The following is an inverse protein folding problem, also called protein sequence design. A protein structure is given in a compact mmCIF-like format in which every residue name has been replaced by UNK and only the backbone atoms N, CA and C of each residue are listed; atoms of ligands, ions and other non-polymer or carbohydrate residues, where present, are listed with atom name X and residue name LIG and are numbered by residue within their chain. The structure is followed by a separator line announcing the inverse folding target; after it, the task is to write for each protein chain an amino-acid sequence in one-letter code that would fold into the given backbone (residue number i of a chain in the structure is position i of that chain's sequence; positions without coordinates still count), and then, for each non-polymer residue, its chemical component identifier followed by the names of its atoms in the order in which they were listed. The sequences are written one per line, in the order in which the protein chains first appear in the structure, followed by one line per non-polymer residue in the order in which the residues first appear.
data_IF_105494444398
#
_entry.id   IF_105494444398
#
_cell.length_a   1.000
_cell.length_b   1.000
_cell.length_c   1.000
_cell.angle_alpha   90.00
_cell.angle_beta   90.00
_cell.angle_gamma   90.00
#
_symmetry.space_group_name_H-M   'P 1'
#
loop_
_entity.id
_entity.type
_entity.pdbx_description
1 polymer ?
#
# COMPACT_ATOMS: atom_id res chain seq x y z
N UNK A 1 -17.29 6.91 5.16
CA UNK A 1 -16.24 6.19 5.93
C UNK A 1 -15.19 5.55 4.94
N UNK A 2 -14.44 5.90 4.68
CA UNK A 2 -13.31 5.40 3.74
C UNK A 2 -12.88 4.65 5.05
N UNK A 3 -13.07 3.20 5.48
CA UNK A 3 -12.96 1.76 6.08
C UNK A 3 -11.03 1.87 5.70
N UNK A 4 -10.19 1.86 6.92
CA UNK A 4 -8.59 2.10 7.30
C UNK A 4 -8.32 0.39 6.98
N UNK A 5 -7.93 0.32 5.93
CA UNK A 5 -7.37 -0.70 5.31
C UNK A 5 -6.09 -1.02 6.06
N UNK A 6 -5.96 -2.80 6.26
CA UNK A 6 -4.25 -3.20 6.71
C UNK A 6 -3.37 -2.63 5.92
N UNK A 7 -3.56 -2.12 4.32
CA UNK A 7 -2.57 -1.43 3.94
C UNK A 7 -2.45 0.05 4.67
N UNK A 8 -3.27 0.37 5.20
CA UNK A 8 -3.22 1.91 5.92
C UNK A 8 -2.26 1.63 7.71
N UNK A 9 -2.47 0.31 8.01
CA UNK A 9 -1.57 0.52 8.88
C UNK A 9 -0.08 0.04 8.70
N UNK A 10 0.16 -1.02 7.39
CA UNK A 10 1.24 -1.33 6.85
C UNK A 10 2.30 -0.04 6.38
N UNK A 11 1.02 1.23 5.65
CA UNK A 11 2.00 2.39 5.67
C UNK A 11 2.45 3.14 6.99
N UNK A 12 1.32 3.15 7.81
CA UNK A 12 2.26 3.57 9.50
C UNK A 12 3.01 2.70 10.49
N UNK A 13 3.53 1.82 9.79
CA UNK A 13 4.43 0.66 10.07
C UNK A 13 3.68 0.01 11.60
N UNK A 14 2.51 0.24 11.69
CA UNK A 14 1.69 -0.44 13.02
C UNK A 14 1.72 -1.91 12.87
N UNK A 15 2.03 -2.28 11.79
CA UNK A 15 2.23 -4.02 11.99
C UNK A 15 3.44 -4.21 10.79
N UNK A 16 3.98 -4.99 10.80
CA UNK A 16 5.36 -6.53 10.19
C UNK A 16 5.30 -6.02 8.93
N UNK A 17 5.95 -5.63 7.85
CA UNK A 17 6.05 -5.58 6.57
C UNK A 17 7.40 -5.86 6.02
N UNK A 18 7.38 -6.54 5.09
CA UNK A 18 8.95 -6.05 4.19
C UNK A 18 9.12 -5.27 2.90
N UNK A 19 8.94 -3.89 3.72
CA UNK A 19 9.40 -2.82 3.23
C UNK A 19 10.02 -2.80 1.86
N UNK A 20 10.04 -2.53 0.95
CA UNK A 20 11.37 -2.62 0.02
C UNK A 20 11.44 -0.91 -0.08
N UNK A 21 10.52 0.06 -0.42
CA UNK A 21 10.69 1.71 -0.18
C UNK A 21 9.20 2.39 0.20
N UNK A 22 9.79 3.99 0.52
CA UNK A 22 8.52 4.23 0.88
C UNK A 22 8.79 6.02 0.82
N UNK A 23 8.28 6.48 0.24
CA UNK A 23 8.48 7.96 -0.25
C UNK A 23 6.93 8.52 0.55
N UNK A 24 7.03 9.93 0.41
CA UNK A 24 5.81 10.83 0.75
C UNK A 24 4.96 10.73 0.34
N UNK A 25 4.66 10.00 -1.48
CA UNK A 25 3.66 9.71 -2.26
C UNK A 25 3.03 7.82 -1.90
N UNK A 26 3.98 7.37 -1.93
CA UNK A 26 3.79 5.99 -2.06
C UNK A 26 4.72 5.02 -1.09
N UNK A 27 3.95 3.57 -0.70
CA UNK A 27 4.87 2.44 0.01
C UNK A 27 4.33 1.56 -0.82
N UNK A 28 6.22 0.63 -1.14
CA UNK A 28 6.18 -0.71 -1.54
C UNK A 28 6.70 -1.67 -0.68
N UNK A 29 5.95 -2.56 -0.58
CA UNK A 29 6.37 -3.89 0.01
C UNK A 29 5.91 -4.89 -0.50
N UNK A 30 6.55 -6.28 -0.31
CA UNK A 30 6.61 -7.56 -0.46
C UNK A 30 5.10 -8.44 -0.40
N UNK A 31 4.28 -8.86 -1.00
CA UNK A 31 3.18 -9.54 -0.77
C UNK A 31 3.38 -10.90 0.19
N UNK A 32 2.65 -11.10 0.86
CA UNK A 32 2.68 -12.36 2.47
C UNK A 32 2.17 -13.31 1.11
N UNK A 33 1.53 -13.57 0.13
CA UNK A 33 1.67 -14.85 -0.46
C UNK A 33 2.24 -14.65 -2.12
N UNK A 34 3.61 -14.51 -2.05
CA UNK A 34 3.89 -14.42 -3.52
C UNK A 34 3.49 -15.26 -5.14
N UNK A 35 3.12 -14.86 -5.80
CA UNK A 35 2.85 -15.49 -6.88
C UNK A 35 3.63 -15.95 -7.93
N UNK A 36 5.15 -14.53 -7.94
CA UNK A 36 5.84 -14.95 -8.80
C UNK A 36 7.06 -14.70 -8.04
N UNK A 37 8.93 -14.81 -8.47
CA UNK A 37 9.78 -14.61 -8.03
C UNK A 37 9.92 -13.59 -7.28
N UNK A 38 9.73 -12.57 -7.97
CA UNK A 38 9.36 -11.15 -7.45
C UNK A 38 8.15 -10.38 -7.71
N UNK A 39 7.42 -10.49 -5.73
CA UNK A 39 6.14 -9.82 -5.99
C UNK A 39 5.46 -8.67 -4.89
N UNK A 40 5.81 -7.84 -5.43
CA UNK A 40 5.62 -6.35 -4.70
C UNK A 40 4.39 -5.73 -5.27
N UNK A 41 3.56 -4.92 -3.92
CA UNK A 41 2.48 -4.54 -4.00
C UNK A 41 3.05 -2.93 -3.83
N UNK A 42 3.00 -1.80 -4.77
CA UNK A 42 2.95 -0.56 -4.56
C UNK A 42 1.55 -0.12 -4.47
N UNK A 43 1.16 1.03 -3.23
CA UNK A 43 0.24 1.34 -2.85
C UNK A 43 0.12 2.93 -2.81
N UNK A 44 -0.72 3.56 -2.47
CA UNK A 44 -0.53 5.47 -2.51
C UNK A 44 -0.56 5.56 -0.85
N UNK A 45 0.19 6.15 -0.70
CA UNK A 45 -0.42 6.58 1.22
C UNK A 45 -0.97 7.17 1.30
N UNK A 46 -2.09 7.53 0.37
CA UNK A 46 -3.22 8.30 0.47
C UNK A 46 -4.54 7.19 0.36
N UNK A 47 -5.30 7.09 0.91
CA UNK A 47 -6.60 6.32 0.48
C UNK A 47 -6.80 6.44 -0.43
N UNK A 48 -7.58 5.59 -1.45
CA UNK A 48 -8.01 5.71 -2.69
C UNK A 48 -8.94 4.19 -2.66
N UNK A 49 -9.70 3.65 -2.53
CA UNK A 49 -10.74 2.79 -2.25
C UNK A 49 -10.53 1.91 -3.51
N UNK A 50 -10.72 2.44 -4.76
CA UNK A 50 -10.97 1.82 -5.75
C UNK A 50 -10.03 3.17 -6.75
N UNK A 51 -9.99 2.32 -8.43
CA UNK A 51 -9.52 3.24 -9.60
C UNK A 51 -10.43 4.46 -10.28
N UNK A 52 -11.58 3.89 -9.64
CA UNK A 52 -12.43 5.09 -9.78
C UNK A 52 -12.80 5.96 -9.32
N UNK A 53 -12.03 6.08 -7.96
CA UNK A 53 -11.85 7.45 -7.33
C UNK A 53 -10.65 8.12 -6.96
N UNK A 54 -10.01 7.96 -8.30
CA UNK A 54 -9.28 8.88 -8.55
C UNK A 54 -9.65 9.86 -8.74
N UNK A 55 -9.09 11.01 -8.39
CA UNK A 55 -9.20 12.68 -8.50
C UNK A 55 -7.99 13.44 -9.75
N UNK A 56 -8.19 14.70 -10.27
CA UNK A 56 -7.03 14.81 -10.82
C UNK A 56 -5.82 15.71 -9.91
N UNK A 57 -6.01 15.98 -8.55
CA UNK A 57 -5.46 16.61 -7.74
C UNK A 57 -3.69 16.53 -8.06
#
# INVERSE_FOLDING_TARGET
MSEETLFSKIIRKEIPSDMVYQDDLVTAFRDITPKAPTHILIVPNRVIPTVDDVTQE
#
